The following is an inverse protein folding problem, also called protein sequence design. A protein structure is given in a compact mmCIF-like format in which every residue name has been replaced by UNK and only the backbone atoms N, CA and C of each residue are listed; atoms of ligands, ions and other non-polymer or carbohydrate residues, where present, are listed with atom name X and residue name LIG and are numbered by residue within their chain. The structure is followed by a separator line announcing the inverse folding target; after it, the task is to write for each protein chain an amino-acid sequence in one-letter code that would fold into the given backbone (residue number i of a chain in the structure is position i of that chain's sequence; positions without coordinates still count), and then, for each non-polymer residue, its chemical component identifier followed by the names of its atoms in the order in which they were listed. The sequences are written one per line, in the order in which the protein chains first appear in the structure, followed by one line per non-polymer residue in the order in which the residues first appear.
data_IF_478479575221
#
_entry.id   IF_478479575221
#
_cell.length_a   1.000
_cell.length_b   1.000
_cell.length_c   1.000
_cell.angle_alpha   90.00
_cell.angle_beta   90.00
_cell.angle_gamma   90.00
#
_symmetry.space_group_name_H-M   'P 1'
#
loop_
_entity.id
_entity.type
_entity.pdbx_description
1 polymer ?
#
# COMPACT_ATOMS: atom_id res chain seq x y z
N UNK A 1 -27.85 36.67 31.28
CA UNK A 1 -28.00 36.50 31.11
C UNK A 1 -27.53 35.38 30.25
N UNK A 2 -27.33 35.24 29.74
CA UNK A 2 -26.90 34.77 29.28
C UNK A 2 -26.20 33.65 29.39
N UNK A 3 -26.46 33.15 29.32
CA UNK A 3 -26.47 32.33 28.60
C UNK A 3 -25.91 31.54 28.12
N UNK A 4 -25.99 31.07 28.10
CA UNK A 4 -25.73 30.82 27.50
C UNK A 4 -25.51 29.78 26.80
N UNK A 5 -25.63 29.41 26.84
CA UNK A 5 -25.09 29.50 26.23
C UNK A 5 -24.54 28.30 26.30
N UNK A 6 -24.76 28.24 25.68
CA UNK A 6 -23.73 27.19 25.80
C UNK A 6 -23.67 26.04 25.95
N UNK A 7 -23.98 26.11 25.16
CA UNK A 7 -23.58 24.74 24.93
C UNK A 7 -23.47 24.40 24.16
N UNK A 8 -23.11 24.34 23.89
CA UNK A 8 -22.80 24.23 23.21
C UNK A 8 -22.19 22.73 22.73
N UNK A 9 -22.49 22.69 22.62
CA UNK A 9 -21.43 22.33 22.26
C UNK A 9 -21.23 21.39 21.78
N UNK A 10 -21.72 21.12 21.97
CA UNK A 10 -20.79 20.14 21.76
C UNK A 10 -20.57 19.15 21.74
N UNK A 11 -21.25 19.61 20.64
CA UNK A 11 -20.81 17.87 20.37
C UNK A 11 -20.05 17.63 19.68
N UNK A 12 -19.95 17.35 19.52
CA UNK A 12 -18.94 16.97 19.03
C UNK A 12 -19.11 16.21 18.70
N UNK A 13 -18.91 15.47 18.37
CA UNK A 13 -18.64 14.62 18.43
C UNK A 13 -18.10 13.79 17.24
N UNK A 14 -18.22 13.37 16.91
CA UNK A 14 -17.87 12.91 16.61
C UNK A 14 -17.03 11.75 16.41
N UNK A 15 -17.35 11.20 15.83
CA UNK A 15 -16.71 10.29 15.84
C UNK A 15 -16.45 9.69 15.42
N UNK A 16 -15.99 9.55 14.53
CA UNK A 16 -15.64 8.33 13.47
C UNK A 16 -15.41 7.70 13.96
N UNK A 17 -15.40 7.17 14.55
CA UNK A 17 -15.17 6.18 14.49
C UNK A 17 -15.13 5.27 14.31
N UNK A 18 -14.80 4.49 14.17
CA UNK A 18 -14.68 3.56 13.54
C UNK A 18 -14.61 2.90 12.89
N UNK A 19 -14.09 3.66 11.74
CA UNK A 19 -13.66 2.69 10.60
C UNK A 19 -12.98 2.03 11.00
N UNK A 20 -12.72 1.27 10.95
CA UNK A 20 -12.46 0.01 11.00
C UNK A 20 -11.67 -0.56 9.54
N UNK A 21 -12.11 0.33 8.72
CA UNK A 21 -11.45 -0.30 7.76
C UNK A 21 -9.74 -0.45 7.63
N UNK A 22 -9.68 -1.57 7.13
CA UNK A 22 -8.26 -1.76 6.72
C UNK A 22 -7.70 -0.75 5.72
N UNK A 23 -6.76 -0.14 5.92
CA UNK A 23 -5.73 0.21 5.13
C UNK A 23 -5.67 0.08 3.28
N UNK A 24 -5.60 0.82 2.58
CA UNK A 24 -5.16 0.16 1.47
C UNK A 24 -4.38 0.93 1.21
N UNK A 25 -3.35 -0.09 0.36
CA UNK A 25 -2.03 1.48 -0.34
C UNK A 25 -2.30 0.78 -2.06
N UNK A 26 -1.92 1.70 -2.69
CA UNK A 26 -1.81 1.83 -4.01
C UNK A 26 -0.46 2.11 -5.17
N UNK A 27 -0.02 1.58 -5.63
CA UNK A 27 1.19 2.00 -6.35
C UNK A 27 0.38 3.14 -7.22
N UNK A 28 1.34 4.10 -7.49
CA UNK A 28 0.39 5.48 -8.43
C UNK A 28 0.94 4.56 -9.91
N UNK A 29 -0.53 5.04 -10.56
CA UNK A 29 -0.37 4.52 -12.00
C UNK A 29 0.85 4.98 -13.08
N UNK A 30 1.38 6.30 -12.52
CA UNK A 30 2.18 6.79 -13.79
C UNK A 30 3.48 7.44 -12.01
N UNK A 31 4.96 7.69 -13.11
CA UNK A 31 5.58 8.45 -12.46
C UNK A 31 6.62 9.35 -13.08
N UNK A 32 6.21 10.81 -12.74
CA UNK A 32 6.64 12.08 -13.00
C UNK A 32 8.23 11.62 -12.99
N UNK A 33 8.78 12.04 -13.78
CA UNK A 33 10.45 12.40 -13.66
C UNK A 33 11.13 13.79 -15.10
N UNK A 34 11.35 14.45 -14.21
CA UNK A 34 11.34 15.89 -15.07
C UNK A 34 10.19 15.81 -16.09
N UNK A 35 10.40 15.61 -17.25
CA UNK A 35 9.73 16.18 -18.32
C UNK A 35 8.98 14.89 -19.04
N UNK A 36 9.22 13.68 -18.18
CA UNK A 36 8.67 12.49 -18.57
C UNK A 36 8.21 12.00 -17.80
N UNK A 37 6.80 11.34 -18.23
CA UNK A 37 5.31 10.60 -17.92
C UNK A 37 5.58 8.95 -17.63
N UNK A 38 6.50 7.91 -17.01
CA UNK A 38 6.27 6.47 -16.76
C UNK A 38 5.60 6.01 -16.70
N UNK A 39 5.12 4.91 -17.01
CA UNK A 39 3.41 4.12 -16.69
C UNK A 39 4.14 2.81 -15.60
N UNK A 40 3.37 2.97 -14.24
CA UNK A 40 3.76 1.11 -13.73
C UNK A 40 3.38 0.16 -15.05
N UNK A 41 4.28 -0.60 -14.58
CA UNK A 41 4.45 -1.89 -15.56
C UNK A 41 5.05 -2.97 -14.60
N UNK A 42 5.20 -3.30 -13.11
CA UNK A 42 5.51 -3.85 -12.21
C UNK A 42 5.40 -3.65 -10.95
N UNK A 43 5.80 -4.89 -10.24
CA UNK A 43 5.96 -4.18 -8.93
C UNK A 43 6.57 -5.40 -7.81
N UNK A 44 7.30 -5.17 -6.69
CA UNK A 44 7.79 -6.27 -6.18
C UNK A 44 7.21 -5.94 -4.43
N UNK A 45 7.29 -7.61 -3.79
CA UNK A 45 7.17 -7.25 -2.27
C UNK A 45 8.71 -7.89 -1.71
N UNK A 46 8.64 -6.81 -0.48
CA UNK A 46 10.14 -7.45 0.21
C UNK A 46 9.74 -7.15 1.29
N UNK A 47 10.33 -8.06 2.58
CA UNK A 47 10.76 -7.96 3.58
C UNK A 47 11.62 -7.47 4.18
N UNK A 48 11.34 -6.10 5.01
CA UNK A 48 12.55 -5.35 5.63
C UNK A 48 12.52 -4.12 4.40
N UNK A 49 13.39 -2.91 4.55
CA UNK A 49 13.85 -2.15 3.53
C UNK A 49 14.28 -3.08 2.46
N UNK A 50 13.83 -2.54 1.38
CA UNK A 50 14.58 -2.83 0.20
C UNK A 50 15.53 -2.96 -0.22
N UNK A 51 16.19 -2.04 0.36
CA UNK A 51 18.06 -2.19 -0.21
C UNK A 51 18.56 -3.15 0.61
N UNK A 52 17.53 -4.25 1.37
CA UNK A 52 18.24 -5.49 1.80
C UNK A 52 17.67 -6.46 1.24
N UNK A 53 17.27 -6.06 0.13
CA UNK A 53 16.89 -7.66 -0.66
C UNK A 53 16.37 -8.58 -0.22
N UNK A 54 14.99 -8.26 0.52
CA UNK A 54 14.30 -9.10 0.67
C UNK A 54 13.11 -9.59 0.41
N UNK A 55 13.50 -9.33 -1.59
CA UNK A 55 12.28 -9.68 -1.95
C UNK A 55 11.49 -10.95 -1.87
N UNK A 56 10.03 -11.34 -1.91
CA UNK A 56 8.78 -12.33 -1.22
C UNK A 56 8.62 -12.71 -2.62
N UNK A 57 8.19 -13.83 -2.97
CA UNK A 57 8.23 -14.57 -4.21
C UNK A 57 6.06 -14.37 -3.78
N UNK A 58 5.58 -14.31 -5.57
CA UNK A 58 4.55 -14.64 -5.23
C UNK A 58 3.99 -15.99 -4.82
N UNK A 59 2.42 -16.12 -4.61
CA UNK A 59 1.88 -17.33 -3.54
C UNK A 59 2.05 -18.32 -4.86
N UNK A 60 1.81 -17.95 -6.23
CA UNK A 60 1.87 -18.70 -7.54
C UNK A 60 1.80 -17.86 -8.47
N UNK A 61 2.21 -18.33 -9.49
CA UNK A 61 2.53 -18.24 -10.94
C UNK A 61 1.91 -17.51 -11.81
N UNK A 62 0.45 -18.09 -11.80
CA UNK A 62 -0.63 -17.59 -12.85
C UNK A 62 -1.28 -16.17 -12.37
N UNK A 63 -1.15 -15.99 -10.99
CA UNK A 63 -1.44 -14.67 -10.29
C UNK A 63 -0.36 -13.81 -9.60
N UNK A 64 -0.42 -12.35 -9.69
CA UNK A 64 0.51 -12.16 -8.54
C UNK A 64 -0.10 -11.51 -7.60
N UNK A 65 0.11 -12.58 -6.48
CA UNK A 65 -0.53 -12.61 -5.19
C UNK A 65 -0.07 -13.09 -4.27
N UNK A 66 0.44 -12.10 -2.89
CA UNK A 66 1.25 -12.41 -1.79
C UNK A 66 0.19 -12.49 -0.60
N UNK A 67 -0.08 -13.57 -0.05
CA UNK A 67 -0.88 -13.66 1.45
C UNK A 67 0.06 -13.11 2.39
N UNK A 68 -0.38 -11.89 3.28
CA UNK A 68 0.99 -11.38 4.45
C UNK A 68 0.50 -12.07 5.75
N UNK A 69 -0.51 -13.09 5.88
CA UNK A 69 -0.61 -13.45 7.56
C UNK A 69 1.06 -13.63 8.13
N UNK A 70 1.44 -15.10 7.29
CA UNK A 70 2.95 -14.97 8.18
C UNK A 70 4.03 -14.22 7.96
N UNK A 71 4.23 -13.44 6.58
CA UNK A 71 4.97 -11.74 6.65
C UNK A 71 4.90 -10.97 7.45
N UNK A 72 3.50 -10.62 7.91
CA UNK A 72 3.70 -9.43 8.65
C UNK A 72 3.86 -10.17 10.60
N UNK A 73 3.48 -11.82 10.57
CA UNK A 73 3.58 -11.81 11.72
C UNK A 73 5.26 -11.81 12.10
N UNK A 74 6.20 -12.43 11.16
CA UNK A 74 7.46 -12.33 11.36
C UNK A 74 8.19 -10.77 11.21
N UNK A 75 7.51 -9.98 10.37
CA UNK A 75 7.61 -8.56 10.33
C UNK A 75 7.89 -7.77 11.46
N UNK A 76 6.55 -8.10 12.52
CA UNK A 76 6.42 -7.71 13.84
C UNK A 76 7.44 -8.41 14.61
N UNK A 77 7.50 -9.70 14.81
CA UNK A 77 8.50 -9.89 15.26
C UNK A 77 10.28 -9.67 15.34
N UNK A 78 10.54 -9.64 13.84
CA UNK A 78 12.01 -9.10 13.60
C UNK A 78 11.99 -7.95 13.33
N UNK A 79 11.02 -6.88 13.45
CA UNK A 79 10.96 -5.22 13.40
C UNK A 79 11.40 -5.08 11.61
N UNK A 80 10.96 -6.04 10.68
CA UNK A 80 11.07 -5.96 9.14
C UNK A 80 9.80 -6.00 8.52
N UNK A 81 9.22 -4.94 8.69
CA UNK A 81 7.55 -4.38 7.97
C UNK A 81 8.13 -5.03 6.72
N UNK A 82 6.93 -4.84 6.22
CA UNK A 82 6.68 -5.36 4.40
C UNK A 82 6.53 -3.55 3.55
N UNK A 83 7.38 -3.73 2.50
CA UNK A 83 7.48 -2.77 1.34
C UNK A 83 7.14 -3.41 0.25
N UNK A 84 6.11 -2.65 -0.55
CA UNK A 84 6.32 -2.42 -1.46
C UNK A 84 6.70 -1.72 -2.72
N UNK A 85 7.14 -2.06 -3.54
CA UNK A 85 8.10 -1.18 -4.37
C UNK A 85 7.20 -1.28 -5.88
N UNK A 86 7.33 0.00 -6.41
CA UNK A 86 6.49 -0.06 -7.53
C UNK A 86 7.14 0.64 -8.49
N UNK A 87 7.43 -0.61 -9.74
CA UNK A 87 8.51 0.08 -10.96
C UNK A 87 7.76 0.39 -12.19
N UNK A 88 8.37 1.41 -12.63
CA UNK A 88 8.22 2.16 -13.82
C UNK A 88 8.54 1.69 -14.97
N UNK A 89 7.92 2.13 -15.99
CA UNK A 89 8.60 2.12 -17.70
C UNK A 89 9.81 3.12 -18.21
N UNK A 90 10.91 2.26 -18.58
CA UNK A 90 11.84 3.63 -18.90
C UNK A 90 12.49 4.31 -18.04
N UNK A 91 12.44 3.85 -17.11
CA UNK A 91 13.17 4.26 -15.70
C UNK A 91 13.81 3.72 -14.64
N UNK A 92 14.69 3.75 -14.09
CA UNK A 92 15.25 2.86 -12.57
C UNK A 92 14.45 3.48 -11.24
N UNK A 93 13.90 4.32 -11.69
CA UNK A 93 13.24 5.00 -10.21
C UNK A 93 12.20 4.47 -9.67
N UNK A 94 11.86 4.22 -8.69
CA UNK A 94 10.63 3.29 -8.28
C UNK A 94 10.47 4.55 -6.99
N UNK A 95 8.74 3.87 -6.58
CA UNK A 95 8.63 4.29 -5.66
C UNK A 95 7.79 3.25 -4.55
N UNK A 96 8.56 3.16 -2.96
CA UNK A 96 8.53 2.33 -2.05
C UNK A 96 7.43 3.05 -1.04
N UNK A 97 6.64 1.90 -1.01
CA UNK A 97 5.07 2.04 0.22
C UNK A 97 5.51 1.01 1.02
N UNK A 98 5.60 1.67 2.31
CA UNK A 98 5.33 0.41 3.40
C UNK A 98 3.97 0.19 3.52
N UNK A 99 3.97 -1.04 3.79
CA UNK A 99 2.00 -1.68 3.85
C UNK A 99 2.01 -1.71 5.04
N UNK A 100 0.60 -1.59 5.35
CA UNK A 100 -0.20 -1.38 6.59
C UNK A 100 -0.27 -2.52 7.46
N UNK A 101 0.32 -2.34 8.33
CA UNK A 101 0.87 -3.61 9.35
C UNK A 101 -1.30 -4.71 9.32
N UNK A 102 -2.23 -3.64 9.25
CA UNK A 102 -3.73 -4.72 9.09
C UNK A 102 -3.86 -5.26 7.57
N UNK A 103 -2.98 -5.15 6.37
CA UNK A 103 -2.92 -5.24 5.76
C UNK A 103 -3.05 -6.77 4.89
N UNK A 104 -3.44 -7.67 4.27
CA UNK A 104 -3.89 -9.21 4.61
C UNK A 104 -3.14 -9.60 3.62
N UNK A 105 -3.14 -9.08 2.11
CA UNK A 105 -2.79 -9.41 0.98
C UNK A 105 -2.26 -8.50 0.38
N UNK A 106 -1.28 -9.01 -0.63
CA UNK A 106 -0.84 -7.65 -2.07
C UNK A 106 -1.31 -8.23 -3.17
N UNK A 107 -2.12 -7.53 -4.24
CA UNK A 107 -1.93 -8.49 -5.12
C UNK A 107 -1.14 -6.82 -6.80
N UNK A 108 -0.84 -7.69 -7.43
CA UNK A 108 -0.42 -7.27 -8.63
C UNK A 108 -0.79 -7.92 -10.22
N UNK A 109 -1.16 -6.87 -11.04
CA UNK A 109 -1.55 -7.48 -12.81
C UNK A 109 -1.42 -6.61 -13.83
N UNK A 110 -2.14 -7.17 -14.48
CA UNK A 110 -3.20 -6.06 -15.50
C UNK A 110 -4.42 -6.04 -15.63
N UNK A 111 -5.11 -5.17 -15.51
CA UNK A 111 -6.80 -4.92 -15.47
C UNK A 111 -7.05 -5.83 -16.92
N UNK A 112 -8.15 -6.37 -16.43
CA UNK A 112 -9.54 -7.09 -17.83
C UNK A 112 -9.31 -6.62 -18.69
N UNK A 113 -8.69 -7.07 -20.05
CA UNK A 113 -8.67 -6.79 -21.25
C UNK A 113 -8.24 -5.41 -21.70
N UNK A 114 -7.09 -5.01 -20.78
CA UNK A 114 -6.16 -4.06 -20.71
C UNK A 114 -4.85 -3.92 -20.84
N UNK A 115 -3.67 -2.54 -21.45
CA UNK A 115 -2.72 -3.36 -20.92
C UNK A 115 -2.25 -2.27 -19.02
N UNK A 116 -3.33 -2.32 -18.78
CA UNK A 116 -2.91 -0.72 -17.45
C UNK A 116 -2.43 -2.00 -16.34
N UNK A 117 -1.46 -1.49 -15.74
CA UNK A 117 -1.06 -2.48 -14.58
C UNK A 117 -1.40 -1.99 -13.12
N UNK A 118 -2.10 -2.75 -12.48
CA UNK A 118 -2.19 -2.35 -11.04
C UNK A 118 -1.30 -3.23 -9.80
N UNK A 119 -1.08 -1.96 -8.68
CA UNK A 119 -0.28 -3.18 -7.84
C UNK A 119 -0.91 -2.10 -6.25
N UNK A 120 -1.33 -3.01 -5.54
CA UNK A 120 -1.84 -2.68 -3.75
C UNK A 120 -1.98 -3.46 -2.63
N UNK A 121 -2.42 -3.43 -1.73
CA UNK A 121 -2.26 -4.20 -0.38
C UNK A 121 -3.10 -3.76 0.63
N UNK A 122 -3.93 -4.63 0.84
CA UNK A 122 -5.11 -4.27 1.32
C UNK A 122 -5.44 -5.24 2.65
#
# INVERSE_FOLDING_TARGET
MSWNKTLLLSTALFIFSGAACAEKIACPNTLQNALTTHRLNDASLFQGPPEKHGELMPDNDSHIVWTLQEYQDYGKKMGLPLWLVCRYENTSKTVELKVPDSANQCKAGLEDNSTLFYAFCE
#
